data_IF_293837870834
#
_entry.id   IF_293837870834
#
_cell.length_a   1.000
_cell.length_b   1.000
_cell.length_c   1.000
_cell.angle_alpha   90.00
_cell.angle_beta   90.00
_cell.angle_gamma   90.00
#
_symmetry.space_group_name_H-M   'P 1'
#
loop_
_entity.id
_entity.type
_entity.pdbx_description
1 polymer ?
#
# COMPACT_ATOMS: atom_id res chain seq x y z
N UNK A 1 13.65 -25.89 32.89
CA UNK A 1 13.63 -26.09 34.51
C UNK A 1 12.80 -27.43 34.16
N UNK A 2 13.44 -28.76 35.03
CA UNK A 2 13.14 -30.24 34.72
C UNK A 2 12.39 -30.48 35.63
N UNK A 3 11.25 -31.17 36.17
CA UNK A 3 10.68 -31.41 36.97
C UNK A 3 10.80 -32.60 37.34
N UNK A 4 10.63 -33.19 38.94
CA UNK A 4 10.69 -34.52 40.01
C UNK A 4 9.98 -35.54 38.88
N UNK A 5 9.60 -35.41 37.15
CA UNK A 5 9.96 -36.62 36.61
C UNK A 5 10.58 -36.80 35.20
N UNK A 6 11.39 -36.06 35.00
CA UNK A 6 12.47 -35.92 34.02
C UNK A 6 11.75 -35.09 32.71
N UNK A 7 10.43 -34.12 32.70
CA UNK A 7 9.98 -33.59 31.96
C UNK A 7 10.89 -32.34 31.77
N UNK A 8 11.57 -32.28 30.26
CA UNK A 8 12.09 -30.55 30.57
C UNK A 8 10.75 -29.55 30.21
N UNK A 9 10.20 -28.43 31.09
CA UNK A 9 9.50 -27.61 30.59
C UNK A 9 9.94 -26.06 30.03
N UNK A 10 10.10 -26.03 28.75
CA UNK A 10 11.02 -24.88 28.08
C UNK A 10 9.67 -23.34 27.76
N UNK A 11 10.24 -22.25 28.28
CA UNK A 11 8.73 -21.36 27.81
C UNK A 11 10.00 -20.26 27.43
N UNK A 12 9.11 -19.95 26.07
CA UNK A 12 9.70 -18.39 25.61
C UNK A 12 8.70 -17.28 25.50
N UNK A 13 9.79 -16.36 25.49
CA UNK A 13 9.12 -15.09 25.44
C UNK A 13 9.18 -14.29 24.02
N UNK A 14 8.55 -12.65 23.71
CA UNK A 14 9.43 -12.29 22.34
C UNK A 14 9.32 -10.85 23.35
N UNK A 15 10.39 -9.75 23.08
CA UNK A 15 10.23 -8.94 23.29
C UNK A 15 10.61 -7.86 21.77
N UNK A 16 9.60 -6.58 21.93
CA UNK A 16 9.80 -6.00 20.95
C UNK A 16 10.55 -4.13 20.82
N UNK A 17 12.01 -4.62 20.60
CA UNK A 17 12.48 -3.25 20.97
C UNK A 17 12.24 -2.10 19.87
N UNK A 18 11.94 -0.91 20.13
CA UNK A 18 11.99 -0.08 19.10
C UNK A 18 12.54 1.55 19.52
N UNK A 19 13.05 1.87 18.18
CA UNK A 19 13.36 3.64 18.96
C UNK A 19 12.58 4.59 19.02
N UNK A 20 11.37 4.17 18.19
CA UNK A 20 10.47 5.39 17.97
C UNK A 20 8.81 4.99 19.23
N UNK A 21 8.69 5.71 20.50
CA UNK A 21 7.05 5.73 21.27
C UNK A 21 6.07 4.96 20.37
N UNK A 22 5.58 5.14 18.97
CA UNK A 22 4.74 4.62 18.16
C UNK A 22 5.32 5.41 16.89
N UNK A 23 4.29 4.82 15.70
CA UNK A 23 4.71 5.21 14.09
C UNK A 23 3.56 5.54 13.52
N UNK A 24 3.43 6.70 12.24
CA UNK A 24 2.77 7.42 11.85
C UNK A 24 2.62 6.24 10.45
N UNK A 25 1.69 6.01 10.17
CA UNK A 25 1.35 5.55 8.35
C UNK A 25 0.44 6.07 7.52
N UNK A 26 0.74 6.54 7.50
CA UNK A 26 -0.03 7.37 6.17
C UNK A 26 -0.55 6.81 5.02
N UNK A 27 -1.70 6.74 4.16
CA UNK A 27 -2.30 5.68 3.07
C UNK A 27 -2.92 6.48 1.83
N UNK A 28 -3.22 6.61 0.85
CA UNK A 28 -4.43 7.19 0.47
C UNK A 28 -4.95 6.53 0.09
N UNK A 29 -6.28 6.22 -0.82
CA UNK A 29 -7.45 5.75 -1.39
C UNK A 29 -6.62 5.54 -3.32
N UNK A 30 -5.93 5.99 -3.59
CA UNK A 30 -5.36 5.59 -4.49
C UNK A 30 -3.86 5.19 -4.88
N UNK A 31 -3.31 4.85 -6.06
CA UNK A 31 -1.91 4.50 -5.80
C UNK A 31 -1.04 5.66 -6.37
N UNK A 32 -2.10 6.96 -7.04
CA UNK A 32 -0.87 7.95 -7.21
C UNK A 32 -2.35 9.24 -7.33
N UNK A 33 -1.97 10.50 -7.25
CA UNK A 33 -3.01 11.18 -6.90
C UNK A 33 -3.74 11.62 -8.31
N UNK A 34 -4.92 11.98 -8.68
CA UNK A 34 -5.22 12.35 -10.36
C UNK A 34 -4.85 13.56 -10.09
N UNK A 35 -4.32 14.59 -10.35
CA UNK A 35 -3.96 16.52 -10.44
C UNK A 35 -5.48 16.82 -10.54
N UNK A 36 -5.74 18.05 -9.64
CA UNK A 36 -7.12 17.94 -9.99
C UNK A 36 -8.43 17.36 -9.50
N UNK A 37 -8.61 16.38 -8.51
CA UNK A 37 -9.06 15.26 -8.33
C UNK A 37 -9.23 15.47 -6.38
N UNK A 38 -9.78 15.42 -5.48
CA UNK A 38 -9.59 15.52 -4.44
C UNK A 38 -9.29 13.53 -4.33
N UNK A 39 -8.00 14.01 -3.40
CA UNK A 39 -8.02 12.18 -2.72
C UNK A 39 -7.82 12.36 -0.96
N UNK A 40 -8.46 11.28 -0.98
CA UNK A 40 -8.58 11.06 0.41
C UNK A 40 -7.21 10.19 1.05
N UNK A 41 -6.81 10.89 2.01
CA UNK A 41 -5.32 10.60 3.23
C UNK A 41 -5.73 9.76 4.58
N UNK A 42 -5.53 8.86 4.99
CA UNK A 42 -5.82 8.07 5.90
C UNK A 42 -4.81 7.91 6.81
N UNK A 43 -4.45 8.47 7.94
CA UNK A 43 -2.61 8.57 8.97
C UNK A 43 -3.43 7.87 10.17
N UNK A 44 -3.01 6.96 10.30
CA UNK A 44 -2.49 5.67 11.58
C UNK A 44 -1.43 6.04 12.62
N UNK A 45 -2.27 5.92 13.78
CA UNK A 45 -0.97 6.38 14.74
C UNK A 45 -0.85 4.78 15.70
N UNK A 46 0.18 4.27 15.59
CA UNK A 46 0.45 2.67 16.34
C UNK A 46 1.87 2.37 16.71
N UNK A 47 1.67 1.81 18.32
CA UNK A 47 3.26 1.13 18.61
C UNK A 47 3.56 0.09 17.72
N UNK A 48 4.77 -0.44 17.73
CA UNK A 48 5.38 -1.66 17.24
C UNK A 48 4.72 -3.02 17.21
N UNK A 49 3.99 -3.15 18.47
CA UNK A 49 2.88 -4.37 18.75
C UNK A 49 1.62 -3.82 18.35
N UNK A 50 1.78 -2.71 17.34
CA UNK A 50 0.06 -2.39 16.66
C UNK A 50 -0.81 -2.06 17.87
N UNK A 51 -0.53 -1.57 19.38
CA UNK A 51 -1.90 -0.65 19.72
C UNK A 51 -1.71 0.80 19.16
N UNK A 52 -3.28 1.04 19.12
CA UNK A 52 -3.38 2.41 18.34
C UNK A 52 -3.21 3.84 19.51
N UNK A 53 -2.87 5.09 18.85
CA UNK A 53 -2.05 5.49 19.82
C UNK A 53 -3.42 7.09 19.47
N UNK A 54 -4.69 6.90 20.46
CA UNK A 54 -5.79 7.93 20.45
C UNK A 54 -5.43 9.09 20.75
N UNK A 55 -6.35 10.34 20.45
CA UNK A 55 -6.33 11.82 20.72
C UNK A 55 -4.66 12.51 20.38
N UNK A 56 -3.76 11.36 20.05
CA UNK A 56 -2.69 12.13 19.36
C UNK A 56 -3.06 13.06 18.48
N UNK A 57 -2.40 14.49 18.54
CA UNK A 57 -2.75 15.77 18.19
C UNK A 57 -1.39 16.51 17.31
N UNK A 58 -1.49 16.87 16.15
CA UNK A 58 -0.41 17.76 15.68
C UNK A 58 -0.98 18.03 14.30
N UNK A 59 0.01 18.37 13.48
CA UNK A 59 -0.59 19.12 11.86
C UNK A 59 0.21 17.74 11.09
N UNK A 60 -0.59 18.04 9.85
CA UNK A 60 -0.23 17.76 8.25
C UNK A 60 0.02 18.24 7.29
N UNK A 61 1.30 18.79 6.50
CA UNK A 61 1.58 19.38 5.48
C UNK A 61 1.62 18.83 4.48
N UNK A 62 0.89 19.20 3.33
CA UNK A 62 1.00 19.14 1.83
C UNK A 62 2.13 19.54 1.54
N UNK A 63 3.45 19.27 0.74
CA UNK A 63 4.25 19.89 0.45
C UNK A 63 4.41 19.54 -1.44
N UNK A 64 5.00 19.76 -2.64
CA UNK A 64 5.78 20.16 -3.44
C UNK A 64 7.18 19.67 -3.57
N UNK A 65 7.65 18.40 -3.61
CA UNK A 65 8.98 18.32 -4.26
C UNK A 65 9.48 18.60 -5.38
N UNK A 66 10.28 19.54 -5.75
CA UNK A 66 10.91 20.45 -7.06
C UNK A 66 11.94 18.78 -7.27
N UNK A 67 12.30 19.67 -8.77
CA UNK A 67 13.46 17.76 -9.20
C UNK A 67 14.98 18.50 -8.24
N UNK A 68 14.86 19.17 -7.53
CA UNK A 68 16.91 19.85 -6.83
C UNK A 68 16.41 19.34 -5.59
N UNK A 69 14.60 18.99 -5.09
CA UNK A 69 14.78 18.05 -3.74
C UNK A 69 14.17 19.40 -2.59
N UNK A 70 14.08 20.67 -2.95
CA UNK A 70 13.36 21.49 -2.06
C UNK A 70 11.98 21.61 -2.43
N UNK A 71 11.21 21.18 -0.71
CA UNK A 71 10.20 21.27 -0.59
C UNK A 71 9.27 22.28 -0.25
N UNK A 72 8.13 22.68 -1.15
CA UNK A 72 7.32 24.07 -1.26
C UNK A 72 5.59 23.94 -0.71
N UNK A 73 5.65 24.55 0.55
CA UNK A 73 4.49 24.16 1.46
C UNK A 73 3.15 24.90 0.70
N UNK A 74 2.23 24.09 0.65
CA UNK A 74 0.85 24.21 -0.18
C UNK A 74 -0.09 24.24 0.76
N UNK A 75 -0.30 23.59 1.56
CA UNK A 75 -1.50 23.59 2.56
C UNK A 75 -1.28 22.46 4.10
N UNK A 76 -1.30 23.30 5.11
CA UNK A 76 -1.47 22.55 6.27
C UNK A 76 -2.60 22.59 7.46
N UNK A 77 -2.78 21.25 7.71
CA UNK A 77 -3.85 21.02 8.42
C UNK A 77 -2.98 20.93 9.71
N UNK A 78 -4.31 21.15 11.22
CA UNK A 78 -4.00 20.31 12.31
C UNK A 78 -5.01 19.23 12.29
N UNK A 79 -4.59 18.35 12.58
CA UNK A 79 -5.00 16.78 12.20
C UNK A 79 -5.16 16.06 14.21
N UNK A 80 -5.62 15.58 14.28
CA UNK A 80 -6.22 14.35 15.89
C UNK A 80 -7.14 13.19 15.71
N UNK A 81 -6.05 12.37 16.33
CA UNK A 81 -6.16 10.75 15.76
C UNK A 81 -7.73 10.38 16.53
N UNK A 82 -8.72 9.92 16.13
CA UNK A 82 -9.48 9.37 17.25
C UNK A 82 -9.46 8.07 17.85
N UNK A 83 -10.40 7.66 18.88
CA UNK A 83 -10.09 6.53 19.56
C UNK A 83 -9.62 4.90 19.04
N UNK A 84 -9.51 5.15 17.53
CA UNK A 84 -8.96 4.21 16.85
C UNK A 84 -7.69 4.47 16.35
N UNK A 85 -7.31 5.51 16.47
CA UNK A 85 -5.65 5.68 16.46
C UNK A 85 -5.64 6.36 15.16
N UNK A 86 -6.89 6.89 14.54
CA UNK A 86 -7.28 7.08 12.88
C UNK A 86 -7.68 8.40 13.33
N UNK A 87 -7.15 9.17 11.98
CA UNK A 87 -6.79 10.46 11.15
C UNK A 87 -7.16 10.28 9.57
N UNK A 88 -8.17 11.15 9.20
CA UNK A 88 -8.17 11.33 7.89
C UNK A 88 -8.11 13.17 6.80
N UNK A 89 -7.67 13.07 5.87
CA UNK A 89 -7.79 14.61 5.39
C UNK A 89 -8.22 14.30 4.04
N UNK A 90 -8.56 15.23 3.63
CA UNK A 90 -8.86 15.54 1.84
C UNK A 90 -8.30 16.44 1.63
N UNK A 91 -7.34 16.08 -0.08
CA UNK A 91 -6.39 17.27 -0.54
C UNK A 91 -6.69 17.30 -1.83
N UNK A 92 -6.00 18.38 -2.36
CA UNK A 92 -6.23 18.57 -4.14
C UNK A 92 -4.26 19.23 -4.78
N UNK A 93 -3.98 18.24 -5.64
CA UNK A 93 -3.09 18.49 -6.01
C UNK A 93 -3.21 18.89 -7.27
N UNK A 94 -2.50 20.18 -7.63
CA UNK A 94 -2.93 21.35 -9.00
C UNK A 94 -1.79 20.56 -10.33
N UNK A 95 -0.66 20.04 -9.80
CA UNK A 95 -0.25 20.05 -11.05
C UNK A 95 0.48 18.57 -10.99
N UNK A 96 0.80 18.21 -12.37
CA UNK A 96 1.77 16.81 -11.99
C UNK A 96 2.86 16.80 -11.59
N UNK A 97 3.68 15.98 -10.96
CA UNK A 97 4.65 15.63 -10.18
C UNK A 97 4.49 15.38 -8.83
N UNK A 98 6.13 15.19 -8.03
CA UNK A 98 6.62 14.59 -6.63
C UNK A 98 5.91 15.39 -5.77
N UNK A 99 5.20 15.00 -4.52
CA UNK A 99 4.51 15.15 -3.59
C UNK A 99 4.59 14.52 -2.22
N UNK A 100 4.63 15.37 -1.25
CA UNK A 100 4.41 14.50 0.23
C UNK A 100 3.47 14.95 1.55
N UNK A 101 2.76 14.15 1.89
CA UNK A 101 2.51 14.63 3.27
C UNK A 101 3.52 14.37 4.25
N UNK A 102 3.99 15.69 5.13
CA UNK A 102 4.59 15.24 6.23
C UNK A 102 3.43 15.49 7.53
N UNK A 103 3.83 14.81 8.47
CA UNK A 103 3.12 14.12 9.44
C UNK A 103 3.64 14.53 10.67
N UNK A 104 3.31 15.32 11.87
CA UNK A 104 3.86 15.55 12.79
C UNK A 104 2.78 14.68 14.10
N UNK A 105 2.91 14.06 14.76
CA UNK A 105 1.94 13.73 15.74
C UNK A 105 2.53 13.89 17.47
N UNK A 106 2.12 14.48 18.24
CA UNK A 106 2.33 14.09 19.47
C UNK A 106 1.33 13.34 20.56
N UNK A 107 1.83 12.13 21.68
CA UNK A 107 0.48 11.37 21.81
C UNK A 107 0.14 12.00 23.72
N UNK A 108 -0.42 11.59 24.07
CA UNK A 108 -0.59 11.74 25.62
C UNK A 108 0.38 12.29 26.73
N UNK A 109 1.37 11.22 26.41
CA UNK A 109 2.51 11.60 27.01
C UNK A 109 3.47 12.83 26.90
N UNK A 110 3.31 13.57 25.50
CA UNK A 110 4.73 13.95 25.02
C UNK A 110 5.44 13.49 24.25
N UNK A 111 5.43 12.54 23.76
CA UNK A 111 6.24 11.80 22.82
C UNK A 111 5.87 12.39 21.49
N UNK A 112 6.90 13.08 20.62
CA UNK A 112 6.45 13.40 19.40
C UNK A 112 7.11 12.80 18.45
N UNK A 113 6.62 12.55 17.41
CA UNK A 113 6.83 11.54 15.76
C UNK A 113 6.62 12.54 14.82
N UNK A 114 7.59 11.98 13.87
CA UNK A 114 7.27 12.77 12.75
C UNK A 114 7.49 11.75 11.53
N UNK A 115 6.64 11.69 10.19
CA UNK A 115 6.77 11.12 9.21
C UNK A 115 6.15 12.20 7.39
N UNK A 116 7.09 11.36 6.63
CA UNK A 116 7.25 11.54 5.56
C UNK A 116 6.79 10.85 4.12
N UNK A 117 5.39 11.00 4.22
CA UNK A 117 4.87 9.76 2.99
C UNK A 117 4.83 10.28 1.70
N UNK A 118 5.86 10.28 1.09
CA UNK A 118 5.80 11.03 -0.83
C UNK A 118 5.27 10.03 -1.72
N UNK A 119 4.10 10.53 -2.33
CA UNK A 119 3.35 10.28 -3.41
C UNK A 119 3.55 11.26 -4.64
N UNK A 120 3.21 10.38 -6.02
CA UNK A 120 2.67 11.03 -7.26
C UNK A 120 1.58 11.41 -7.72
N UNK A 121 1.69 13.19 -8.11
CA UNK A 121 0.63 13.37 -8.86
C UNK A 121 0.29 12.97 -10.23
N UNK A 122 -0.61 12.91 -10.93
CA UNK A 122 -0.42 12.44 -12.25
C UNK A 122 -1.82 13.58 -13.22
N UNK A 123 -1.96 14.18 -14.20
CA UNK A 123 -2.99 14.43 -14.43
C UNK A 123 -2.79 15.45 -16.01
N UNK A 124 -3.56 15.95 -16.51
CA UNK A 124 -3.55 16.93 -17.93
C UNK A 124 -2.47 18.45 -17.11
N UNK A 125 -2.10 18.57 -17.92
CA UNK A 125 -1.41 20.63 -17.50
C UNK A 125 0.36 19.99 -17.58
N UNK A 126 0.95 21.35 -16.15
CA UNK A 126 1.93 21.06 -16.50
C UNK A 126 2.43 19.70 -15.40
N UNK A 127 3.74 19.35 -16.42
CA UNK A 127 4.20 18.30 -15.59
C UNK A 127 5.96 18.76 -15.22
N UNK A 128 5.74 18.74 -13.78
CA UNK A 128 7.11 19.02 -12.81
C UNK A 128 7.81 18.31 -13.08
N UNK A 129 9.17 18.01 -13.39
CA UNK A 129 10.71 17.21 -13.09
C UNK A 129 10.00 16.67 -11.66
N UNK A 130 10.97 15.57 -11.33
CA UNK A 130 11.31 15.00 -10.46
C UNK A 130 11.85 13.89 -9.97
N UNK A 131 12.61 13.44 -9.20
CA UNK A 131 13.50 12.64 -8.66
C UNK A 131 13.39 11.39 -7.71
N UNK A 132 12.89 10.17 -8.06
CA UNK A 132 12.63 8.96 -6.89
C UNK A 132 13.25 7.59 -7.11
N UNK A 133 13.24 7.32 -8.89
CA UNK A 133 13.48 5.91 -8.84
C UNK A 133 13.55 5.93 -10.59
N UNK A 134 15.12 5.12 -11.01
CA UNK A 134 15.06 5.32 -12.61
C UNK A 134 13.80 4.88 -13.39
N UNK A 135 13.17 3.51 -12.35
CA UNK A 135 11.90 3.06 -13.27
C UNK A 135 10.91 2.85 -12.23
N UNK A 136 9.57 3.21 -12.26
CA UNK A 136 8.51 2.90 -11.36
C UNK A 136 7.52 2.62 -11.94
N UNK A 137 6.31 1.98 -11.67
CA UNK A 137 5.40 1.50 -11.59
C UNK A 137 4.25 1.29 -10.48
N UNK A 138 3.16 2.47 -11.14
CA UNK A 138 1.86 2.88 -9.85
C UNK A 138 1.01 2.62 -10.30
N UNK A 139 0.24 1.21 -9.97
CA UNK A 139 -1.41 1.38 -10.34
C UNK A 139 -2.33 2.20 -9.61
N UNK A 140 -3.91 2.14 -10.39
CA UNK A 140 -4.46 3.86 -10.00
C UNK A 140 -5.18 3.01 -8.60
N UNK A 141 -5.27 2.20 -8.22
CA UNK A 141 -5.74 1.22 -7.24
C UNK A 141 -5.01 0.18 -6.72
N UNK A 142 -5.42 -0.26 -5.25
CA UNK A 142 -4.82 -1.35 -4.67
C UNK A 142 -5.88 -2.57 -4.97
N UNK A 143 -6.56 -2.36 -5.39
CA UNK A 143 -7.80 -3.47 -5.80
C UNK A 143 -8.47 -3.17 -6.51
N UNK A 144 -9.09 -4.60 -7.32
CA UNK A 144 -9.45 -4.58 -8.71
C UNK A 144 -10.85 -5.91 -8.95
N UNK A 145 -11.93 -5.23 -9.44
CA UNK A 145 -12.43 -6.56 -9.59
C UNK A 145 -12.34 -7.02 -11.41
N UNK A 146 -12.97 -8.20 -12.02
CA UNK A 146 -12.86 -8.36 -13.36
C UNK A 146 -13.69 -7.04 -13.88
N UNK A 147 -13.79 -6.82 -15.06
CA UNK A 147 -14.06 -5.65 -15.92
C UNK A 147 -13.68 -4.73 -15.80
N UNK A 148 -12.77 -4.07 -14.60
CA UNK A 148 -12.59 -3.22 -14.63
C UNK A 148 -10.77 -2.89 -15.58
N UNK A 149 -11.00 -1.77 -15.43
CA UNK A 149 -9.44 -1.01 -16.51
C UNK A 149 -8.26 -0.59 -15.42
N UNK A 150 -7.47 -1.09 -15.23
CA UNK A 150 -6.25 -0.86 -14.32
C UNK A 150 -5.39 0.51 -15.30
N UNK A 151 -5.33 1.27 -14.60
CA UNK A 151 -4.50 2.68 -14.95
C UNK A 151 -3.01 2.38 -14.25
N UNK A 152 -2.14 1.69 -14.64
CA UNK A 152 -0.64 2.09 -14.61
C UNK A 152 0.23 3.53 -14.84
N UNK A 153 0.53 4.04 -13.87
CA UNK A 153 1.19 5.29 -14.10
C UNK A 153 3.07 4.56 -13.63
N UNK A 154 2.94 4.72 -15.09
CA UNK A 154 4.72 4.20 -15.59
C UNK A 154 5.51 5.55 -15.91
N UNK A 155 6.18 5.45 -14.81
CA UNK A 155 7.24 6.72 -14.49
C UNK A 155 9.15 6.38 -14.43
N UNK A 156 9.86 7.19 -14.98
CA UNK A 156 11.16 7.50 -14.90
C UNK A 156 11.86 8.50 -14.39
N UNK A 157 13.05 8.64 -13.76
CA UNK A 157 13.74 9.80 -13.58
C UNK A 157 14.49 9.93 -14.78
N UNK A 158 14.46 9.49 -15.94
CA UNK A 158 14.84 9.84 -17.20
C UNK A 158 14.09 10.43 -17.90
N UNK A 159 14.20 11.38 -18.37
CA UNK A 159 12.75 11.91 -19.79
C UNK A 159 12.75 11.72 -20.85
N UNK A 160 11.92 11.19 -21.33
CA UNK A 160 11.34 10.18 -23.16
C UNK A 160 12.39 8.87 -22.95
N UNK A 161 12.28 8.26 -22.12
CA UNK A 161 12.44 6.99 -21.92
C UNK A 161 11.68 5.90 -22.64
N UNK A 162 12.19 5.41 -23.00
CA UNK A 162 11.73 3.84 -23.96
C UNK A 162 11.25 2.62 -22.82
N UNK A 163 10.20 2.23 -22.73
CA UNK A 163 10.15 1.27 -21.45
C UNK A 163 9.08 0.12 -21.94
N UNK A 164 10.05 -1.00 -22.08
CA UNK A 164 8.92 -2.24 -22.24
C UNK A 164 8.28 -2.55 -20.96
N UNK A 165 6.74 -2.85 -21.63
CA UNK A 165 5.65 -3.18 -20.55
C UNK A 165 5.17 -4.59 -20.66
N UNK A 166 5.58 -5.55 -19.45
CA UNK A 166 4.84 -6.98 -19.50
C UNK A 166 4.09 -7.43 -18.60
N UNK A 167 2.88 -7.09 -18.81
CA UNK A 167 1.49 -7.98 -18.45
C UNK A 167 1.04 -9.08 -18.22
N UNK A 168 1.55 -10.19 -17.35
CA UNK A 168 1.32 -11.31 -17.10
C UNK A 168 0.51 -12.11 -16.16
N UNK A 169 -0.90 -12.44 -16.69
CA UNK A 169 -1.15 -13.39 -15.69
C UNK A 169 -0.83 -14.66 -15.08
N UNK A 170 -1.18 -15.35 -14.17
CA UNK A 170 -0.36 -16.93 -13.39
C UNK A 170 -0.49 -17.80 -14.53
N UNK A 171 -0.92 -17.81 -15.72
CA UNK A 171 -1.53 -19.07 -16.28
C UNK A 171 -1.27 -18.95 -17.70
N UNK A 172 -1.62 -17.92 -18.81
CA UNK A 172 -1.19 -17.73 -20.28
C UNK A 172 -1.32 -16.51 -20.65
N UNK A 173 -0.89 -15.36 -20.42
CA UNK A 173 -1.12 -14.52 -21.00
C UNK A 173 -0.16 -12.90 -20.93
N UNK A 174 1.24 -13.58 -21.96
CA UNK A 174 2.09 -12.04 -21.43
C UNK A 174 1.91 -10.79 -22.87
N UNK A 175 1.45 -10.07 -22.52
CA UNK A 175 0.98 -8.88 -23.37
C UNK A 175 2.53 -7.76 -23.05
N UNK A 176 3.25 -7.73 -24.46
CA UNK A 176 4.44 -6.85 -24.80
C UNK A 176 3.99 -5.34 -25.21
N UNK A 177 4.24 -4.53 -24.19
CA UNK A 177 4.62 -3.43 -25.41
C UNK A 177 5.50 -2.43 -25.28
N UNK A 178 6.17 -1.56 -26.15
CA UNK A 178 6.66 -0.20 -26.04
C UNK A 178 6.00 0.79 -25.62
N UNK A 179 6.36 1.39 -24.48
CA UNK A 179 5.38 2.74 -23.91
C UNK A 179 6.87 3.61 -24.20
N UNK A 180 6.40 4.74 -24.93
CA UNK A 180 7.32 6.49 -24.90
C UNK A 180 7.01 6.92 -23.81
N UNK A 181 7.60 7.59 -22.52
CA UNK A 181 7.16 8.04 -21.72
C UNK A 181 7.84 9.98 -22.96
N UNK A 182 6.24 10.72 -22.06
CA UNK A 182 5.54 11.81 -22.42
C UNK A 182 7.15 12.69 -20.97
N UNK A 183 8.13 13.08 -21.28
CA UNK A 183 9.10 13.57 -20.28
C UNK A 183 9.32 12.49 -19.32
N UNK A 184 8.58 12.12 -18.52
CA UNK A 184 9.31 11.10 -17.29
C UNK A 184 8.14 10.16 -16.76
N UNK A 185 6.83 10.29 -17.69
CA UNK A 185 5.33 9.47 -17.37
C UNK A 185 4.73 9.26 -19.04
N UNK A 186 4.10 8.01 -18.08
CA UNK A 186 3.02 7.30 -19.46
C UNK A 186 2.12 6.75 -18.62
N UNK A 187 0.66 6.74 -19.42
CA UNK A 187 -0.16 5.98 -19.04
C UNK A 187 -0.55 4.68 -19.65
N UNK A 188 -0.45 3.44 -18.92
CA UNK A 188 -0.39 2.52 -19.91
C UNK A 188 -1.94 1.58 -19.20
N UNK A 189 -3.37 1.61 -20.25
CA UNK A 189 -4.11 1.08 -19.97
C UNK A 189 -4.25 -0.60 -19.78
N UNK A 190 -5.24 -0.95 -18.97
CA UNK A 190 -5.09 -2.55 -18.95
C UNK A 190 -7.15 -3.19 -18.74
N UNK A 191 -7.79 -3.92 -19.57
CA UNK A 191 -8.87 -4.40 -19.17
C UNK A 191 -8.37 -5.68 -18.32
N UNK A 192 -9.09 -5.58 -17.28
CA UNK A 192 -8.61 -6.70 -16.30
C UNK A 192 -10.26 -7.81 -16.61
N UNK A 193 -9.69 -9.26 -16.86
CA UNK A 193 -10.83 -10.42 -16.85
C UNK A 193 -11.00 -11.03 -15.67
N UNK A 194 -11.44 -11.99 -15.50
CA UNK A 194 -11.61 -13.38 -14.66
C UNK A 194 -10.30 -14.12 -14.71
N UNK A 195 -9.93 -14.51 -15.85
CA UNK A 195 -8.99 -14.92 -16.07
C UNK A 195 -7.18 -14.38 -15.64
N UNK A 196 -7.54 -13.11 -15.36
CA UNK A 196 -6.47 -12.38 -14.76
C UNK A 196 -6.56 -12.69 -12.85
N UNK A 197 -7.17 -13.24 -12.37
CA UNK A 197 -7.47 -13.34 -10.65
C UNK A 197 -6.74 -14.81 -10.75
N UNK A 198 -5.81 -14.58 -9.71
CA UNK A 198 -6.09 -13.77 -8.47
C UNK A 198 -5.47 -12.66 -8.51
N UNK A 199 -4.81 -12.48 -9.16
CA UNK A 199 -3.44 -11.03 -8.90
C UNK A 199 -3.15 -11.54 -11.12
N UNK A 200 -2.59 -10.00 -11.04
CA UNK A 200 -1.72 -9.81 -12.50
C UNK A 200 -0.30 -9.15 -12.27
N UNK A 201 0.45 -9.73 -12.18
CA UNK A 201 2.11 -9.13 -12.54
C UNK A 201 2.45 -8.24 -13.87
N UNK A 202 2.59 -7.19 -13.42
CA UNK A 202 3.13 -6.06 -14.32
C UNK A 202 4.99 -5.94 -14.42
N UNK A 203 5.36 -6.42 -15.06
CA UNK A 203 6.75 -5.57 -15.08
C UNK A 203 6.85 -4.92 -16.52
N UNK A 204 8.14 -3.82 -16.12
CA UNK A 204 8.34 -2.92 -16.62
C UNK A 204 10.17 -3.11 -16.87
N UNK A 205 10.81 -2.97 -18.02
CA UNK A 205 12.25 -2.53 -18.03
C UNK A 205 12.48 -1.32 -19.28
N UNK A 206 13.74 -0.55 -18.81
CA UNK A 206 14.78 0.54 -19.43
C UNK A 206 15.79 -0.09 -19.80
N UNK A 207 16.78 0.59 -20.95
CA UNK A 207 17.71 0.61 -20.69
C UNK A 207 18.77 2.56 -20.73
N UNK A 208 18.96 2.78 -20.24
CA UNK A 208 19.91 3.80 -19.85
C UNK A 208 21.41 3.72 -19.77
N UNK A 209 22.33 4.46 -20.27
CA UNK A 209 23.90 4.52 -20.42
C UNK A 209 24.48 2.76 -20.09
N UNK A 210 24.32 2.30 -20.72
CA UNK A 210 24.11 0.77 -20.66
C UNK A 210 23.54 0.35 -19.16
N UNK A 211 23.06 0.50 -18.66
CA UNK A 211 22.18 -0.03 -17.37
C UNK A 211 20.85 -0.52 -17.01
N UNK A 212 20.48 -1.52 -16.94
CA UNK A 212 19.25 -2.17 -16.89
C UNK A 212 18.27 -1.91 -15.74
N UNK A 213 17.15 -0.92 -16.00
CA UNK A 213 16.43 -0.68 -15.36
C UNK A 213 14.82 -1.13 -15.06
N UNK A 214 15.07 -2.28 -13.93
CA UNK A 214 13.39 -2.86 -13.54
C UNK A 214 12.76 -2.50 -12.40
N UNK A 215 11.29 -2.62 -12.93
CA UNK A 215 10.35 -2.11 -11.97
C UNK A 215 9.08 -3.38 -12.24
N UNK A 216 8.25 -3.48 -10.78
CA UNK A 216 7.39 -4.35 -10.72
C UNK A 216 5.93 -3.76 -10.05
N UNK A 217 5.18 -4.20 -10.26
CA UNK A 217 3.67 -4.04 -9.50
C UNK A 217 2.89 -5.08 -9.57
N UNK A 218 1.93 -5.21 -8.65
CA UNK A 218 1.24 -6.53 -8.60
C UNK A 218 -0.21 -6.26 -8.58
N UNK A 219 -1.44 -6.67 -9.73
CA UNK A 219 -2.67 -5.83 -9.41
C UNK A 219 -3.76 -7.38 -8.53
N UNK A 220 -4.02 -7.02 -7.93
CA UNK A 220 -5.09 -7.75 -6.87
C UNK A 220 -5.89 -7.77 -7.57
N UNK A 221 -6.64 -8.68 -7.76
CA UNK A 221 -7.98 -9.27 -8.62
C UNK A 221 -8.91 -10.43 -7.45
N UNK A 222 -9.48 -9.88 -6.08
CA UNK A 222 -9.54 -10.97 -4.98
C UNK A 222 -10.18 -11.74 -5.78
N UNK A 223 -11.08 -13.08 -5.84
CA UNK A 223 -11.84 -13.86 -5.82
C UNK A 223 -13.41 -13.88 -4.85
N UNK A 224 -13.47 -12.81 -4.96
CA UNK A 224 -14.36 -12.71 -3.78
C UNK A 224 -15.87 -14.06 -3.56
N UNK A 225 -16.15 -13.60 -5.22
CA UNK A 225 -17.28 -14.66 -5.44
C UNK A 225 -16.82 -15.83 -5.51
N UNK A 226 -15.44 -16.29 -4.86
CA UNK A 226 -15.42 -17.73 -5.16
C UNK A 226 -14.73 -18.65 -3.73
N UNK A 227 -14.91 -17.52 -3.26
CA UNK A 227 -14.22 -18.00 -1.65
C UNK A 227 -15.45 -18.84 -1.05
N UNK A 228 -14.89 -20.14 -0.15
CA UNK A 228 -15.76 -20.97 0.77
C UNK A 228 -15.35 -20.18 1.94
N UNK A 229 -16.53 -20.36 2.21
CA UNK A 229 -16.65 -19.71 4.30
C UNK A 229 -16.39 -20.80 4.82
N UNK A 230 -15.50 -21.90 5.51
CA UNK A 230 -15.73 -22.93 6.25
C UNK A 230 -15.52 -22.78 7.84
N UNK A 231 -16.30 -23.25 8.49
CA UNK A 231 -16.41 -23.41 9.61
C UNK A 231 -16.39 -24.55 10.73
N UNK A 232 -16.11 -24.97 11.54
CA UNK A 232 -15.64 -25.91 12.58
C UNK A 232 -17.19 -26.05 14.07
N UNK A 233 -17.57 -26.92 14.10
CA UNK A 233 -18.17 -26.74 15.10
C UNK A 233 -18.40 -27.70 15.83
N UNK A 234 -17.21 -28.19 16.92
CA UNK A 234 -17.55 -29.24 17.81
C UNK A 234 -18.97 -29.82 18.79
N UNK A 235 -19.07 -30.70 18.57
CA UNK A 235 -20.09 -31.28 19.18
C UNK A 235 -20.39 -30.92 21.08
N UNK A 236 -19.30 -30.63 21.44
CA UNK A 236 -19.01 -29.68 22.80
C UNK A 236 -17.86 -29.06 22.88
N UNK A 237 -18.29 -28.56 23.99
CA UNK A 237 -16.96 -27.36 24.17
C UNK A 237 -15.78 -27.79 24.82
N UNK A 238 -16.13 -29.15 25.48
CA UNK A 238 -15.40 -30.18 26.07
C UNK A 238 -15.27 -31.02 26.01
N UNK A 239 -13.95 -32.29 25.96
CA UNK A 239 -13.78 -33.78 25.91
C UNK A 239 -13.03 -33.82 26.93
N UNK A 240 -13.28 -34.72 27.61
CA UNK A 240 -12.20 -35.67 28.41
C UNK A 240 -11.20 -36.79 27.56
N UNK A 241 -9.83 -36.88 28.00
CA UNK A 241 -8.71 -38.00 27.17
C UNK A 241 -9.61 -39.20 27.11
N UNK A 242 -9.73 -39.57 25.50
CA UNK A 242 -9.93 -41.12 25.18
C UNK A 242 -11.48 -40.90 24.78
N UNK A 243 -12.27 -39.68 24.99
CA UNK A 243 -13.55 -39.47 24.83
C UNK A 243 -13.92 -39.35 23.73
N UNK A 244 -14.77 -40.17 22.76
CA UNK A 244 -14.93 -39.77 21.26
C UNK A 244 -15.58 -38.87 20.81
N UNK A 245 -15.11 -37.79 19.87
CA UNK A 245 -16.10 -36.07 19.76
C UNK A 245 -16.59 -36.49 18.06
N UNK A 246 -17.43 -35.95 18.36
CA UNK A 246 -18.13 -35.36 16.94
C UNK A 246 -17.97 -34.00 16.51
N UNK A 247 -17.36 -33.90 15.25
CA UNK A 247 -16.96 -32.46 14.77
C UNK A 247 -17.87 -31.89 13.57
N UNK A 248 -18.53 -31.06 13.47
CA UNK A 248 -19.47 -30.65 12.07
C UNK A 248 -19.03 -29.80 11.35
N UNK A 249 -18.32 -29.72 9.87
CA UNK A 249 -18.03 -29.47 8.93
C UNK A 249 -18.50 -28.70 8.16
N UNK A 250 -18.84 -27.13 8.31
CA UNK A 250 -19.80 -26.83 7.53
C UNK A 250 -19.11 -25.77 6.63
N UNK A 251 -19.54 -25.76 5.10
CA UNK A 251 -19.04 -24.97 4.04
C UNK A 251 -19.85 -24.14 3.37
N UNK A 252 -19.83 -22.67 3.90
CA UNK A 252 -21.21 -22.01 2.68
C UNK A 252 -20.05 -21.86 1.74
N UNK A 253 -20.91 -21.73 0.40
CA UNK A 253 -20.59 -20.61 -0.71
C UNK A 253 -20.76 -19.36 -0.98
N UNK A 254 -19.99 -18.75 -1.88
CA UNK A 254 -20.43 -17.27 -2.52
C UNK A 254 -22.06 -17.22 -2.12
N UNK A 255 -22.36 -15.98 -1.76
CA UNK A 255 -23.95 -15.48 -1.58
C UNK A 255 -23.69 -14.85 -3.04
#
# INVERSE_FOLDING_TARGET
MTDASLREVSASGQVIATFRPFNIFTTLNCGYAPAGTPVRASITAATADGAKIAHARGTCVLQHIRADGRRETLETWDIATGKDGEASLSFQTGESGLYALSTTLEDGHGNKVEESFQFLSYGKGKQNPFKINPLSIHPDKKEYAPGDTARLLVTSDYPDARVWTFLRNSWKNESRRLVSLDRQTALVECRLTREDMPNMGVNAFTVRNGELHEASAELLIPPAGQLLAPSIVPGKSQYRPGEQGNVTFQVKGPD
#
